data_IF_113006394503
#
_entry.id   IF_113006394503
#
_cell.length_a   1.000
_cell.length_b   1.000
_cell.length_c   1.000
_cell.angle_alpha   90.00
_cell.angle_beta   90.00
_cell.angle_gamma   90.00
#
_symmetry.space_group_name_H-M   'P 1'
#
loop_
_entity.id
_entity.type
_entity.pdbx_description
1 polymer ?
#
# COMPACT_ATOMS: atom_id res chain seq x y z
N UNK A 1 25.45 3.30 9.11
CA UNK A 1 24.49 3.75 8.48
C UNK A 1 24.16 4.94 8.02
N UNK A 2 25.00 5.71 8.72
CA UNK A 2 24.97 7.32 8.28
C UNK A 2 25.49 7.32 6.78
N UNK A 3 26.55 6.88 6.15
CA UNK A 3 27.23 6.74 5.05
C UNK A 3 26.70 6.45 3.63
N UNK A 4 25.51 5.93 3.69
CA UNK A 4 24.28 5.48 3.19
C UNK A 4 23.28 6.60 2.17
N UNK A 5 23.58 7.69 3.11
CA UNK A 5 22.34 8.76 2.70
C UNK A 5 23.56 9.84 2.29
N UNK A 6 24.66 9.78 2.67
CA UNK A 6 25.52 11.07 2.24
C UNK A 6 25.72 10.76 0.63
N UNK A 7 25.69 9.96 -0.04
CA UNK A 7 26.04 9.14 -1.55
C UNK A 7 24.82 9.37 -1.99
N UNK A 8 23.73 9.90 -1.43
CA UNK A 8 22.44 9.73 -2.66
C UNK A 8 21.94 10.96 -3.09
N UNK A 9 21.07 11.14 -3.88
CA UNK A 9 21.44 12.10 -4.99
C UNK A 9 19.95 13.07 -3.95
N UNK A 10 19.81 14.22 -4.46
CA UNK A 10 18.60 15.10 -3.17
C UNK A 10 17.68 14.64 -3.91
N UNK A 11 16.88 14.06 -4.85
CA UNK A 11 16.12 13.60 -5.24
C UNK A 11 15.58 12.71 -4.15
N UNK A 12 16.59 11.49 -4.30
CA UNK A 12 16.40 10.06 -3.58
C UNK A 12 15.84 10.74 -1.81
N UNK A 13 16.32 11.55 -1.19
CA UNK A 13 16.34 12.15 0.01
C UNK A 13 14.59 12.95 0.24
N UNK A 14 14.40 13.42 -0.85
CA UNK A 14 13.12 14.15 -0.95
C UNK A 14 12.06 13.46 -1.07
N UNK A 15 12.00 12.31 -1.82
CA UNK A 15 11.34 11.45 -2.33
C UNK A 15 11.38 10.15 -0.71
N UNK A 16 12.45 9.64 -0.37
CA UNK A 16 12.57 9.23 0.38
C UNK A 16 11.71 9.93 2.23
N UNK A 17 11.64 11.12 2.13
CA UNK A 17 10.90 12.05 3.48
C UNK A 17 9.92 12.00 3.09
N UNK A 18 9.32 12.18 2.11
CA UNK A 18 8.13 12.33 2.14
C UNK A 18 7.34 10.98 2.09
N UNK A 19 7.67 10.17 1.53
CA UNK A 19 7.53 8.36 1.65
C UNK A 19 7.08 8.42 3.18
N UNK A 20 7.85 8.58 4.00
CA UNK A 20 8.30 8.44 5.49
C UNK A 20 7.50 9.45 6.21
N UNK A 21 7.41 10.77 5.73
CA UNK A 21 6.57 11.68 6.50
C UNK A 21 4.87 11.16 6.07
N UNK A 22 4.77 10.60 4.68
CA UNK A 22 3.33 10.08 5.39
C UNK A 22 3.05 9.09 5.59
N UNK A 23 3.67 8.06 5.51
CA UNK A 23 3.40 6.44 6.62
C UNK A 23 3.63 6.93 7.64
N UNK A 24 4.07 7.78 8.49
CA UNK A 24 4.45 8.07 10.09
C UNK A 24 2.91 9.15 10.10
N UNK A 25 2.44 9.19 9.23
CA UNK A 25 1.22 10.43 9.38
C UNK A 25 0.34 9.05 9.38
N UNK A 26 0.17 7.92 8.82
CA UNK A 26 -0.76 7.33 8.74
C UNK A 26 -0.47 6.04 9.95
N UNK A 27 0.48 6.18 10.57
CA UNK A 27 0.71 5.19 11.64
C UNK A 27 0.24 5.89 12.93
N UNK A 28 0.10 7.87 12.74
CA UNK A 28 -0.36 8.32 14.41
C UNK A 28 -1.84 8.85 13.86
N UNK A 29 -2.38 8.70 12.66
CA UNK A 29 -3.90 9.14 12.58
C UNK A 29 -4.22 7.57 12.03
N UNK A 30 -4.04 6.61 12.98
CA UNK A 30 -4.87 5.59 13.07
C UNK A 30 -6.46 5.07 12.92
N UNK A 31 -6.87 5.22 11.63
CA UNK A 31 -8.41 5.17 11.70
C UNK A 31 -8.53 3.86 10.67
N UNK A 32 -9.72 3.49 10.35
CA UNK A 32 -10.26 2.45 9.76
C UNK A 32 -9.78 2.72 7.74
N UNK A 33 -9.74 4.02 7.90
CA UNK A 33 -9.43 4.34 6.21
C UNK A 33 -8.05 4.47 6.20
N UNK A 34 -7.14 4.72 7.38
CA UNK A 34 -5.73 4.47 6.97
C UNK A 34 -5.21 3.28 7.01
N UNK A 35 -5.75 2.46 7.51
CA UNK A 35 -5.46 1.11 7.89
C UNK A 35 -6.07 0.08 6.22
N UNK A 36 -6.88 0.63 5.91
CA UNK A 36 -7.49 -0.13 4.82
C UNK A 36 -6.60 0.44 3.24
N UNK A 37 -6.78 2.07 3.05
CA UNK A 37 -6.49 2.52 2.41
C UNK A 37 -4.50 2.90 2.37
N UNK A 38 -4.22 3.26 3.54
CA UNK A 38 -2.66 3.64 3.84
C UNK A 38 -1.48 2.55 2.83
N UNK A 39 -1.87 1.61 3.19
CA UNK A 39 -0.71 0.25 2.43
C UNK A 39 -0.55 0.52 0.56
N UNK A 40 -1.58 0.32 0.22
CA UNK A 40 -2.33 0.56 -1.38
C UNK A 40 -1.20 2.05 -1.65
N UNK A 41 -1.63 3.36 -0.94
CA UNK A 41 -1.22 5.00 -1.05
C UNK A 41 0.32 4.71 -1.34
N UNK A 42 1.04 4.06 -0.04
CA UNK A 42 2.48 3.86 0.25
C UNK A 42 3.12 3.07 -0.91
N UNK A 43 2.38 2.03 -1.42
CA UNK A 43 2.73 1.22 -2.46
C UNK A 43 3.22 2.05 -3.78
N UNK A 44 1.59 2.50 -3.98
CA UNK A 44 1.70 3.52 -5.58
C UNK A 44 2.67 4.49 -5.28
N UNK A 45 2.47 5.52 -3.99
CA UNK A 45 3.51 6.39 -4.44
C UNK A 45 5.11 6.11 -4.60
N UNK A 46 5.57 5.04 -3.64
CA UNK A 46 7.00 4.28 -4.06
C UNK A 46 7.18 3.86 -5.59
N UNK A 47 5.97 3.54 -6.04
CA UNK A 47 6.03 3.13 -7.68
C UNK A 47 6.23 4.44 -8.53
N UNK A 48 5.63 5.51 -7.98
CA UNK A 48 5.29 6.57 -8.76
C UNK A 48 6.80 7.46 -8.64
N UNK A 49 7.62 7.59 -7.50
CA UNK A 49 9.09 7.76 -7.45
C UNK A 49 9.77 6.85 -8.25
N UNK A 50 9.75 5.37 -8.28
CA UNK A 50 10.06 4.65 -9.19
C UNK A 50 10.49 5.42 -10.37
N UNK A 51 9.51 5.27 -11.21
CA UNK A 51 8.97 5.96 -12.34
C UNK A 51 9.93 7.18 -12.48
N UNK A 52 9.79 8.23 -12.20
CA UNK A 52 9.93 9.75 -11.44
C UNK A 52 11.69 9.54 -11.45
N UNK A 53 12.12 8.61 -11.12
CA UNK A 53 13.75 8.48 -10.68
C UNK A 53 14.33 8.20 -11.76
N UNK A 54 13.21 6.86 -12.87
CA UNK A 54 14.40 6.33 -13.65
C UNK A 54 13.89 7.78 -14.84
N UNK A 55 12.92 8.30 -15.13
CA UNK A 55 12.79 9.51 -15.84
C UNK A 55 13.82 10.93 -15.63
N UNK A 56 14.33 10.80 -14.37
CA UNK A 56 15.27 11.93 -14.60
C UNK A 56 16.64 11.27 -14.24
N UNK A 57 16.98 9.98 -14.47
CA UNK A 57 18.17 9.46 -14.59
C UNK A 57 18.87 9.48 -16.40
N UNK A 58 17.41 9.46 -17.03
CA UNK A 58 17.37 9.32 -18.46
C UNK A 58 17.22 10.64 -19.55
N UNK A 59 16.97 11.81 -18.43
CA UNK A 59 16.46 13.22 -18.83
C UNK A 59 17.90 13.93 -19.52
N UNK A 60 19.08 13.74 -18.75
CA UNK A 60 20.46 14.05 -19.80
C UNK A 60 21.26 12.58 -20.56
N UNK A 61 20.48 11.66 -20.73
CA UNK A 61 21.04 10.22 -20.95
C UNK A 61 21.17 10.69 -23.05
N UNK A 62 22.34 10.74 -23.12
CA UNK A 62 22.98 11.03 -24.67
C UNK A 62 23.69 9.36 -25.14
N UNK A 63 22.76 8.93 -25.94
CA UNK A 63 22.80 7.69 -27.04
C UNK A 63 24.40 7.99 -27.60
N UNK A 64 24.92 9.11 -27.80
CA UNK A 64 25.78 8.80 -28.82
C UNK A 64 27.36 9.51 -27.54
N UNK A 65 26.99 9.31 -26.52
CA UNK A 65 28.21 9.13 -25.16
C UNK A 65 27.52 8.41 -24.21
N UNK A 66 27.39 7.14 -24.76
CA UNK A 66 27.26 6.27 -23.15
C UNK A 66 28.00 6.19 -21.94
N UNK A 67 29.37 6.78 -22.30
CA UNK A 67 30.04 5.87 -21.22
C UNK A 67 30.17 7.14 -20.11
N UNK A 68 29.67 8.61 -20.72
CA UNK A 68 29.99 9.39 -19.84
C UNK A 68 27.86 10.02 -19.14
N UNK A 69 27.13 9.01 -20.01
CA UNK A 69 25.87 8.68 -19.90
C UNK A 69 25.33 7.92 -18.62
N UNK A 70 26.20 6.93 -18.58
CA UNK A 70 26.12 5.73 -17.68
C UNK A 70 25.68 6.06 -16.16
N UNK A 71 26.97 7.05 -15.65
CA UNK A 71 26.65 7.27 -14.42
C UNK A 71 25.49 7.85 -13.71
N UNK A 72 24.91 8.79 -14.61
CA UNK A 72 23.86 9.30 -14.27
C UNK A 72 22.07 8.68 -14.64
N UNK A 73 22.87 7.68 -15.28
CA UNK A 73 21.33 6.73 -14.94
C UNK A 73 21.51 5.65 -14.06
N UNK A 74 22.62 5.14 -13.52
CA UNK A 74 23.27 4.60 -12.38
C UNK A 74 22.51 5.68 -11.32
N UNK A 75 22.94 6.61 -11.10
CA UNK A 75 22.08 7.48 -9.87
C UNK A 75 20.18 7.59 -10.31
N UNK A 76 19.84 7.66 -11.62
CA UNK A 76 18.22 7.52 -11.41
C UNK A 76 17.81 6.15 -10.69
N UNK A 77 18.41 5.34 -11.34
CA UNK A 77 18.04 3.62 -11.11
C UNK A 77 18.52 3.36 -9.53
N UNK A 78 19.56 3.76 -8.83
CA UNK A 78 19.89 4.01 -7.59
C UNK A 78 18.08 4.68 -6.64
N UNK A 79 18.10 5.96 -7.33
CA UNK A 79 17.08 6.58 -6.65
C UNK A 79 16.12 5.72 -6.90
N UNK A 80 15.19 5.34 -7.76
CA UNK A 80 14.14 4.59 -8.30
C UNK A 80 13.90 3.53 -7.37
N UNK A 81 15.27 2.67 -7.43
CA UNK A 81 15.11 1.67 -6.53
C UNK A 81 15.02 1.95 -4.68
N UNK A 82 15.61 2.56 -4.05
CA UNK A 82 15.09 3.30 -2.53
C UNK A 82 14.18 3.51 -2.28
N UNK A 83 13.37 4.38 -3.45
CA UNK A 83 12.22 5.00 -3.21
C UNK A 83 11.12 3.64 -3.38
N UNK A 84 11.26 2.73 -4.03
CA UNK A 84 10.06 1.57 -3.74
C UNK A 84 10.37 0.93 -2.59
N UNK A 85 11.52 0.56 -2.43
CA UNK A 85 12.11 0.00 -0.92
C UNK A 85 11.30 0.89 0.02
N UNK A 86 11.58 2.17 0.40
CA UNK A 86 10.63 2.98 1.34
C UNK A 86 9.45 2.77 1.59
N UNK A 87 9.01 3.03 0.15
CA UNK A 87 7.41 2.85 0.12
C UNK A 87 6.28 1.64 0.54
N UNK A 88 7.56 0.37 0.17
CA UNK A 88 7.08 -1.02 0.29
C UNK A 88 7.43 -1.23 1.89
N UNK A 89 8.31 -0.69 2.62
CA UNK A 89 8.47 -0.97 3.93
C UNK A 89 7.52 -0.62 4.73
N UNK A 90 6.90 0.93 4.41
CA UNK A 90 6.50 1.67 4.91
C UNK A 90 4.70 0.63 5.06
N UNK A 91 4.29 -0.07 3.65
CA UNK A 91 3.41 -0.42 3.82
C UNK A 91 3.33 -1.75 4.20
N UNK A 92 4.28 -2.38 4.72
CA UNK A 92 4.66 -3.41 5.34
C UNK A 92 4.46 -3.42 6.59
N UNK A 93 4.87 -2.41 7.26
CA UNK A 93 4.46 -1.92 8.55
C UNK A 93 3.33 -1.61 8.97
N UNK A 94 2.24 -0.79 8.15
CA UNK A 94 1.00 -0.59 8.23
C UNK A 94 0.02 -2.12 8.45
N UNK A 95 0.75 -2.88 7.22
CA UNK A 95 0.11 -4.41 7.21
C UNK A 95 0.32 -5.11 8.34
N UNK A 96 1.75 -5.08 9.02
CA UNK A 96 1.83 -5.80 9.91
C UNK A 96 1.49 -5.48 11.22
N UNK A 97 0.73 -3.82 11.50
CA UNK A 97 0.73 -3.61 12.30
C UNK A 97 -0.87 -4.05 12.86
N UNK A 98 -1.74 -3.77 11.60
CA UNK A 98 -2.59 -4.46 11.45
C UNK A 98 -2.95 -6.05 11.67
N UNK A 99 -2.22 -6.81 11.33
CA UNK A 99 -2.15 -8.00 11.75
C UNK A 99 -1.88 -8.79 12.96
N UNK A 100 -1.11 -7.47 13.86
CA UNK A 100 -0.84 -8.05 14.91
C UNK A 100 -1.79 -7.16 16.16
N UNK A 101 -2.29 -5.90 15.77
CA UNK A 101 -2.81 -5.13 17.20
C UNK A 101 -4.34 -5.16 16.53
N UNK A 102 -4.90 -5.74 15.51
CA UNK A 102 -6.06 -5.59 15.16
C UNK A 102 -6.68 -4.67 14.27
N UNK A 103 -7.60 -4.30 14.12
CA UNK A 103 -8.18 -3.17 12.96
C UNK A 103 -8.84 -2.56 13.80
N UNK A 104 -8.14 -0.90 13.33
CA UNK A 104 -8.97 0.00 14.63
C UNK A 104 -10.50 0.19 14.62
N UNK A 105 -10.73 -0.91 15.97
CA UNK A 105 -11.88 -0.88 16.82
C UNK A 105 -13.09 -1.80 15.37
N UNK A 106 -12.97 -3.15 16.18
CA UNK A 106 -13.85 -3.93 16.09
C UNK A 106 -15.06 -3.68 16.44
N UNK A 107 -16.30 -3.06 16.54
CA UNK A 107 -17.49 -3.62 16.48
C UNK A 107 -17.59 -4.33 15.59
N UNK A 108 -18.21 -5.58 16.41
CA UNK A 108 -18.80 -6.68 15.11
C UNK A 108 -19.88 -6.10 14.33
N UNK A 109 -20.12 -6.40 13.38
CA UNK A 109 -20.89 -5.90 12.58
C UNK A 109 -20.29 -4.63 11.07
N UNK A 110 -20.01 -4.86 9.81
CA UNK A 110 -20.07 -4.11 9.20
C UNK A 110 -20.05 -3.41 8.10
N UNK A 111 -18.33 -3.26 8.15
CA UNK A 111 -17.27 -3.33 6.90
C UNK A 111 -16.90 -3.88 5.85
N UNK A 112 -17.85 -4.21 5.02
CA UNK A 112 -18.37 -4.11 3.42
C UNK A 112 -16.65 -4.14 2.54
N UNK A 113 -16.08 -5.36 3.02
CA UNK A 113 -15.16 -6.35 1.95
C UNK A 113 -16.51 -6.57 1.48
N UNK A 114 -16.55 -6.39 0.16
CA UNK A 114 -17.72 -7.32 -0.67
C UNK A 114 -18.64 -8.32 -0.76
N UNK A 115 -19.47 -8.52 0.23
CA UNK A 115 -20.10 -10.00 0.29
C UNK A 115 -19.93 -10.69 -0.74
N UNK A 116 -18.78 -11.82 -0.29
CA UNK A 116 -18.69 -12.87 -0.95
C UNK A 116 -19.73 -13.58 -2.17
N UNK A 117 -19.31 -14.29 -2.97
CA UNK A 117 -20.43 -15.34 -3.44
C UNK A 117 -20.79 -16.44 -2.41
N UNK A 118 -19.97 -16.25 -1.57
CA UNK A 118 -20.54 -17.76 0.12
C UNK A 118 -21.57 -16.67 0.74
N UNK A 119 -21.28 -15.47 1.04
CA UNK A 119 -22.28 -14.77 1.74
C UNK A 119 -23.79 -14.68 1.05
N UNK A 120 -23.59 -13.78 0.00
CA UNK A 120 -25.32 -14.66 -1.03
C UNK A 120 -25.85 -15.76 -0.84
N UNK A 121 -24.63 -16.77 -0.73
CA UNK A 121 -25.24 -18.24 -1.20
C UNK A 121 -25.63 -18.55 0.64
N UNK A 122 -25.42 -18.20 1.22
CA UNK A 122 -25.54 -18.29 2.94
C UNK A 122 -26.99 -17.49 3.30
N UNK A 123 -27.49 -16.27 2.64
CA UNK A 123 -28.56 -15.38 2.57
C UNK A 123 -29.24 -16.07 1.94
N UNK A 124 -29.14 -16.58 0.79
CA UNK A 124 -30.43 -17.61 -0.24
C UNK A 124 -30.82 -18.20 0.92
N UNK A 125 -29.45 -19.14 1.24
CA UNK A 125 -29.61 -20.95 1.90
C UNK A 125 -30.57 -20.44 3.32
N UNK A 126 -30.22 -19.27 3.67
CA UNK A 126 -31.15 -18.80 4.93
C UNK A 126 -32.50 -18.42 4.68
N UNK A 127 -32.77 -17.65 3.20
CA UNK A 127 -33.76 -17.41 3.16
C UNK A 127 -35.20 -18.85 2.63
N UNK A 128 -34.26 -19.54 1.59
CA UNK A 128 -34.70 -20.72 1.55
C UNK A 128 -35.32 -21.82 3.08
N UNK A 129 -34.44 -21.69 3.72
CA UNK A 129 -34.98 -22.64 5.15
C UNK A 129 -35.69 -21.98 5.69
N UNK A 130 -36.04 -20.33 5.69
CA UNK A 130 -37.26 -19.50 6.30
C UNK A 130 -38.23 -19.49 5.59
N UNK A 131 -38.56 -19.69 4.81
CA UNK A 131 -39.86 -20.19 3.73
C UNK A 131 -40.07 -21.75 3.75
N UNK A 132 -39.31 -22.69 3.74
CA UNK A 132 -39.53 -24.00 3.77
C UNK A 132 -39.79 -24.17 5.13
N UNK A 133 -39.49 -23.64 6.24
CA UNK A 133 -39.87 -23.95 7.82
C UNK A 133 -41.47 -23.09 8.28
N UNK A 134 -42.14 -22.51 7.74
CA UNK A 134 -42.98 -21.49 8.17
C UNK A 134 -43.99 -22.55 8.23
N UNK A 135 -44.38 -23.72 7.66
CA UNK A 135 -45.21 -24.74 8.11
C UNK A 135 -45.33 -25.06 9.27
N UNK A 136 -43.84 -25.84 9.97
CA UNK A 136 -44.34 -26.48 11.04
C UNK A 136 -44.34 -25.77 12.62
N UNK A 137 -44.82 -24.44 12.45
CA UNK A 137 -45.14 -23.74 13.71
C UNK A 137 -46.65 -23.39 13.77
N UNK A 138 -47.52 -23.58 13.11
CA UNK A 138 -49.16 -23.84 13.00
C UNK A 138 -49.69 -24.86 13.36
N UNK A 139 -49.62 -25.77 14.00
CA UNK A 139 -49.78 -27.26 14.60
C UNK A 139 -49.63 -27.14 15.96
N UNK A 140 -49.37 -26.50 17.19
CA UNK A 140 -49.81 -26.37 18.31
C UNK A 140 -50.60 -25.29 18.58
#
# INVERSE_FOLDING_TARGET
MLRIWEGLNGFTQFSAVLISSIGLLFHIRWSRRATALGPTILTTLGIFFCFAGIAWGLLDFDANDVRSSVPHLLGGIRTSFWASVVGIFWALTLKIRVALFGDAAVPASGAQEGSTVDDLARLLVQLNRSIAGGDDSALL
#
